data_IF_789703425916
#
_entry.id   IF_789703425916
#
_cell.length_a   1.000
_cell.length_b   1.000
_cell.length_c   1.000
_cell.angle_alpha   90.00
_cell.angle_beta   90.00
_cell.angle_gamma   90.00
#
_symmetry.space_group_name_H-M   'P 1'
#
loop_
_entity.id
_entity.type
_entity.pdbx_description
1 polymer ?
#
# COMPACT_ATOMS: atom_id res chain seq x y z
N UNK A 1 0.41 -14.37 -44.11
CA UNK A 1 1.56 -14.31 -43.21
C UNK A 1 1.33 -15.03 -42.34
N UNK A 2 1.93 -16.36 -41.90
CA UNK A 2 1.55 -16.97 -40.57
C UNK A 2 2.80 -16.03 -39.22
N UNK A 3 1.85 -16.04 -38.07
CA UNK A 3 2.97 -15.68 -37.33
C UNK A 3 3.46 -16.74 -36.28
N UNK A 4 4.83 -17.09 -36.28
CA UNK A 4 5.23 -18.04 -35.55
C UNK A 4 5.78 -17.79 -33.97
N UNK A 5 5.91 -17.10 -34.06
CA UNK A 5 6.62 -16.26 -32.33
C UNK A 5 6.48 -14.64 -32.19
N UNK A 6 6.03 -14.24 -31.55
CA UNK A 6 5.90 -12.91 -31.08
C UNK A 6 5.85 -12.36 -30.05
N UNK A 7 6.97 -11.31 -29.09
CA UNK A 7 7.28 -11.13 -27.92
C UNK A 7 8.40 -9.71 -27.70
N UNK A 8 8.43 -8.98 -26.83
CA UNK A 8 9.41 -8.09 -26.80
C UNK A 8 10.71 -8.87 -26.37
N UNK A 9 11.90 -8.26 -27.15
CA UNK A 9 13.03 -8.65 -27.36
C UNK A 9 13.86 -7.08 -27.24
N UNK A 10 15.11 -7.44 -26.51
CA UNK A 10 16.12 -6.00 -26.98
C UNK A 10 17.40 -6.52 -28.16
N UNK A 11 17.23 -5.14 -28.74
CA UNK A 11 18.15 -5.81 -30.33
C UNK A 11 18.90 -4.40 -30.96
N UNK A 12 19.88 -5.05 -31.32
CA UNK A 12 20.66 -3.94 -32.23
C UNK A 12 21.20 -4.64 -33.15
N UNK A 13 21.33 -4.11 -34.49
CA UNK A 13 22.34 -4.50 -35.50
C UNK A 13 22.55 -3.47 -36.32
N UNK A 14 23.53 -4.02 -37.45
CA UNK A 14 24.48 -3.13 -38.27
C UNK A 14 23.05 -2.34 -39.13
N UNK A 15 22.81 -3.37 -39.68
CA UNK A 15 21.57 -2.37 -40.55
C UNK A 15 20.07 -1.90 -40.50
N UNK A 16 19.60 -3.06 -39.42
CA UNK A 16 18.32 -2.45 -38.96
C UNK A 16 18.34 -2.44 -36.96
N UNK A 17 17.43 -1.78 -36.90
CA UNK A 17 17.68 -1.84 -35.34
C UNK A 17 18.63 -1.08 -34.72
N UNK A 18 19.36 0.22 -35.29
CA UNK A 18 20.81 0.55 -35.05
C UNK A 18 20.69 1.25 -33.52
N UNK A 19 20.02 1.24 -33.00
CA UNK A 19 20.21 1.26 -31.37
C UNK A 19 19.78 0.44 -30.52
N UNK A 20 20.18 -0.41 -29.40
CA UNK A 20 19.79 -1.32 -28.34
C UNK A 20 19.08 -0.46 -27.43
N UNK A 21 17.44 -1.47 -27.76
CA UNK A 21 16.12 -0.98 -27.15
C UNK A 21 15.04 -1.84 -27.24
N UNK A 22 14.90 -2.42 -26.21
CA UNK A 22 13.36 -3.08 -26.10
C UNK A 22 12.25 -2.84 -27.03
N UNK A 23 11.76 -3.82 -28.44
CA UNK A 23 10.65 -3.42 -28.99
C UNK A 23 10.06 -4.84 -28.71
N UNK A 24 8.63 -4.94 -29.55
CA UNK A 24 7.68 -6.05 -29.53
C UNK A 24 8.46 -6.55 -31.25
N UNK A 25 8.74 -7.76 -31.08
CA UNK A 25 9.19 -8.68 -32.28
C UNK A 25 8.19 -9.65 -32.82
N UNK A 26 7.72 -10.12 -33.91
CA UNK A 26 7.07 -10.91 -34.36
C UNK A 26 7.78 -11.87 -35.49
N UNK A 27 7.96 -12.76 -35.23
CA UNK A 27 8.67 -13.31 -36.73
C UNK A 27 7.16 -14.04 -37.43
N UNK A 28 7.39 -13.54 -38.47
CA UNK A 28 6.54 -14.26 -40.10
C UNK A 28 7.02 -14.63 -40.75
N UNK A 29 6.25 -16.17 -40.53
CA UNK A 29 6.41 -16.35 -42.49
C UNK A 29 6.01 -15.92 -43.60
N UNK A 30 6.37 -15.86 -44.40
CA UNK A 30 5.76 -14.62 -45.50
C UNK A 30 5.35 -15.58 -46.80
N UNK A 31 6.67 -16.76 -47.06
CA UNK A 31 6.63 -17.66 -48.40
C UNK A 31 6.74 -19.05 -47.37
N UNK A 32 6.85 -20.30 -48.39
CA UNK A 32 6.93 -21.34 -47.86
C UNK A 32 8.63 -21.74 -47.54
N UNK A 33 9.54 -20.65 -47.64
CA UNK A 33 10.83 -20.25 -47.18
C UNK A 33 11.22 -18.97 -47.18
N UNK A 34 10.46 -17.79 -46.89
CA UNK A 34 10.52 -16.39 -46.72
C UNK A 34 10.38 -16.64 -45.35
N UNK A 35 11.07 -15.94 -44.61
CA UNK A 35 10.46 -15.33 -43.38
C UNK A 35 11.55 -14.30 -42.91
N UNK A 36 10.47 -13.57 -42.39
CA UNK A 36 10.90 -12.09 -42.10
C UNK A 36 10.82 -11.95 -40.66
N UNK A 37 11.72 -11.61 -40.06
CA UNK A 37 11.29 -10.42 -38.12
C UNK A 37 10.85 -9.03 -38.24
N UNK A 38 9.86 -8.64 -37.90
CA UNK A 38 9.21 -7.69 -38.01
C UNK A 38 8.80 -6.48 -36.66
N UNK A 39 9.57 -5.42 -36.30
CA UNK A 39 9.35 -5.03 -34.65
C UNK A 39 8.00 -3.94 -35.54
N UNK A 40 7.10 -3.99 -33.92
CA UNK A 40 6.06 -2.86 -33.79
C UNK A 40 6.39 -2.23 -33.05
N UNK A 41 5.65 -0.73 -33.03
CA UNK A 41 5.41 0.07 -32.06
C UNK A 41 3.99 0.18 -32.04
N UNK A 42 3.86 0.17 -30.49
CA UNK A 42 2.58 0.16 -29.85
C UNK A 42 1.48 1.21 -30.52
N UNK A 43 0.66 0.19 -30.94
CA UNK A 43 -0.71 1.17 -31.49
C UNK A 43 -0.79 1.71 -32.61
N UNK A 44 0.20 0.80 -33.77
CA UNK A 44 0.19 0.93 -34.98
C UNK A 44 0.01 -0.77 -35.74
N UNK A 45 -0.59 -0.93 -37.04
CA UNK A 45 -0.98 -1.85 -37.57
C UNK A 45 0.56 -2.43 -38.11
N UNK A 46 1.35 -1.15 -38.31
CA UNK A 46 2.25 -1.77 -39.52
C UNK A 46 3.72 -1.44 -39.06
N UNK A 47 4.52 -2.58 -39.78
CA UNK A 47 6.07 -3.02 -38.95
C UNK A 47 6.67 -1.40 -39.29
N UNK A 48 7.29 -1.02 -37.72
CA UNK A 48 8.18 -0.26 -38.07
C UNK A 48 9.45 -0.43 -39.00
N UNK A 49 10.13 -1.48 -38.43
CA UNK A 49 11.53 -2.16 -39.51
C UNK A 49 11.32 -3.59 -39.27
N UNK A 50 11.97 -3.81 -40.25
CA UNK A 50 11.61 -5.42 -40.79
C UNK A 50 12.68 -6.25 -41.58
N UNK A 51 13.52 -7.68 -41.34
CA UNK A 51 14.13 -8.48 -42.08
C UNK A 51 13.93 -9.29 -42.26
N UNK A 52 14.20 -9.68 -43.47
CA UNK A 52 14.24 -10.90 -43.89
C UNK A 52 15.85 -12.00 -43.60
N UNK A 53 14.74 -13.14 -42.94
CA UNK A 53 15.95 -13.99 -42.07
C UNK A 53 16.41 -14.93 -43.69
N UNK A 54 16.67 -14.89 -44.60
CA UNK A 54 17.27 -15.59 -45.83
C UNK A 54 18.80 -15.43 -45.95
N UNK A 55 19.09 -15.64 -46.00
CA UNK A 55 20.99 -16.03 -45.55
C UNK A 55 21.45 -15.97 -44.11
N UNK A 56 20.96 -15.32 -43.05
CA UNK A 56 21.13 -15.35 -41.78
C UNK A 56 21.16 -17.05 -41.22
N UNK A 57 22.41 -16.60 -39.87
CA UNK A 57 22.71 -18.16 -39.49
C UNK A 57 22.35 -17.44 -38.05
N UNK A 58 21.84 -18.38 -37.00
CA UNK A 58 21.66 -18.04 -35.58
C UNK A 58 22.22 -18.92 -34.74
N UNK A 59 22.77 -18.38 -33.79
CA UNK A 59 23.62 -19.42 -32.76
C UNK A 59 23.48 -18.46 -31.46
N UNK A 60 23.51 -18.97 -29.98
CA UNK A 60 23.41 -18.57 -28.90
C UNK A 60 24.99 -17.75 -28.57
N UNK A 61 25.01 -16.46 -27.87
CA UNK A 61 26.33 -15.69 -27.60
C UNK A 61 26.29 -15.55 -26.12
N UNK A 62 27.83 -15.41 -25.41
CA UNK A 62 27.75 -14.54 -24.59
C UNK A 62 27.57 -13.37 -24.54
N UNK A 63 27.56 -12.62 -23.38
CA UNK A 63 26.94 -11.48 -22.86
C UNK A 63 28.29 -10.69 -23.53
N UNK A 64 29.12 -11.14 -22.99
CA UNK A 64 30.57 -10.44 -23.00
C UNK A 64 30.98 -10.22 -24.90
N UNK A 65 30.63 -11.29 -25.21
CA UNK A 65 30.72 -11.47 -27.05
C UNK A 65 29.82 -10.39 -27.50
N UNK A 66 28.96 -10.45 -27.21
CA UNK A 66 27.47 -9.51 -27.66
C UNK A 66 27.85 -8.17 -27.20
N UNK A 67 29.09 -7.29 -26.05
CA UNK A 67 29.27 -6.35 -25.56
C UNK A 67 30.35 -5.78 -26.78
N UNK A 68 31.08 -6.71 -27.02
CA UNK A 68 32.77 -6.94 -27.95
C UNK A 68 32.12 -6.16 -29.08
N UNK A 69 31.11 -7.35 -29.99
CA UNK A 69 30.69 -6.77 -31.08
C UNK A 69 30.14 -5.35 -31.49
N UNK A 70 29.61 -5.20 -30.54
CA UNK A 70 28.69 -3.21 -30.80
C UNK A 70 30.10 -2.37 -29.70
N UNK A 71 30.77 -2.91 -29.32
CA UNK A 71 31.21 -1.78 -28.16
C UNK A 71 30.66 -1.08 -27.51
N UNK A 72 29.20 -1.65 -26.62
CA UNK A 72 28.74 -0.88 -25.28
C UNK A 72 28.15 -1.99 -24.84
N UNK A 73 28.09 -1.63 -23.52
CA UNK A 73 27.34 -2.45 -22.76
C UNK A 73 25.84 -2.53 -23.14
N UNK A 74 25.17 -3.61 -23.66
CA UNK A 74 24.23 -4.20 -23.67
C UNK A 74 23.65 -4.33 -22.57
N UNK A 75 22.90 -3.55 -21.89
CA UNK A 75 21.93 -3.73 -21.02
C UNK A 75 20.68 -3.82 -21.01
N UNK A 76 20.09 -4.87 -20.52
CA UNK A 76 18.55 -4.95 -20.10
C UNK A 76 18.31 -6.55 -20.88
N UNK A 77 18.96 -7.43 -21.02
CA UNK A 77 18.80 -8.56 -21.28
C UNK A 77 19.72 -10.00 -20.28
N UNK A 78 19.71 -10.88 -20.55
CA UNK A 78 20.30 -12.16 -19.17
C UNK A 78 20.94 -12.91 -20.31
N UNK A 79 20.24 -13.63 -21.48
CA UNK A 79 20.50 -14.77 -22.26
C UNK A 79 20.62 -13.74 -23.93
N UNK A 80 21.35 -14.31 -24.51
CA UNK A 80 21.98 -13.12 -25.56
C UNK A 80 21.78 -14.56 -26.70
N UNK A 81 21.57 -14.07 -28.03
CA UNK A 81 22.00 -14.32 -29.34
C UNK A 81 21.97 -13.67 -30.47
N UNK A 82 22.54 -14.43 -31.59
CA UNK A 82 22.61 -13.39 -32.39
C UNK A 82 22.01 -13.72 -33.80
N UNK A 83 22.24 -13.17 -34.58
CA UNK A 83 21.77 -13.39 -36.13
C UNK A 83 23.01 -12.84 -37.17
N UNK A 84 23.58 -13.60 -37.36
CA UNK A 84 24.69 -13.02 -38.36
C UNK A 84 24.76 -13.49 -40.01
N UNK A 85 25.03 -12.81 -40.97
CA UNK A 85 24.92 -12.95 -42.14
C UNK A 85 26.56 -11.79 -43.29
N UNK A 86 26.64 -12.66 -43.78
CA UNK A 86 27.91 -11.56 -44.79
C UNK A 86 27.74 -10.00 -44.58
N UNK A 87 28.81 -9.57 -43.70
CA UNK A 87 28.53 -8.17 -43.74
C UNK A 87 27.63 -7.29 -42.50
N UNK A 88 26.77 -8.13 -42.00
CA UNK A 88 25.85 -7.69 -41.23
C UNK A 88 25.64 -8.70 -39.56
N UNK A 89 24.99 -8.09 -38.32
CA UNK A 89 25.25 -9.13 -37.45
C UNK A 89 24.19 -8.11 -37.22
N UNK A 90 22.93 -8.87 -35.80
CA UNK A 90 22.02 -8.33 -35.34
C UNK A 90 22.49 -9.18 -34.01
N UNK A 91 22.50 -8.76 -32.70
CA UNK A 91 22.22 -9.12 -31.25
C UNK A 91 20.89 -8.97 -30.81
N UNK A 92 20.45 -9.85 -30.51
CA UNK A 92 18.85 -10.12 -29.26
C UNK A 92 19.17 -10.52 -28.18
N UNK A 93 18.16 -10.26 -27.27
CA UNK A 93 18.67 -10.55 -25.93
C UNK A 93 16.84 -10.73 -25.07
N UNK A 94 16.48 -11.63 -24.58
CA UNK A 94 15.52 -11.87 -23.53
C UNK A 94 15.77 -12.42 -22.28
N UNK A 95 14.99 -12.17 -21.15
CA UNK A 95 15.50 -11.99 -19.58
C UNK A 95 15.37 -13.46 -19.18
N UNK A 96 14.63 -14.30 -20.22
CA UNK A 96 13.93 -15.81 -19.84
C UNK A 96 15.06 -16.77 -20.59
N UNK A 97 15.60 -17.78 -20.19
CA UNK A 97 16.45 -18.99 -20.71
C UNK A 97 15.23 -19.76 -21.91
N UNK A 98 14.37 -19.95 -21.19
CA UNK A 98 13.49 -21.18 -22.15
C UNK A 98 12.93 -20.30 -23.36
N UNK A 99 12.49 -18.52 -23.32
CA UNK A 99 12.21 -18.09 -24.65
C UNK A 99 13.28 -17.55 -25.10
N UNK A 100 14.91 -17.49 -24.56
CA UNK A 100 15.94 -17.44 -25.47
C UNK A 100 16.25 -19.02 -26.26
N UNK A 101 15.32 -19.95 -25.89
CA UNK A 101 15.77 -21.32 -27.00
C UNK A 101 14.35 -21.42 -27.68
N UNK A 102 13.32 -21.14 -27.31
CA UNK A 102 11.99 -20.67 -28.34
C UNK A 102 12.62 -19.79 -29.35
N UNK A 103 13.25 -18.39 -29.45
CA UNK A 103 13.52 -17.38 -30.35
C UNK A 103 14.65 -18.04 -31.12
N UNK A 104 15.88 -19.01 -30.68
CA UNK A 104 16.50 -19.43 -31.38
C UNK A 104 16.63 -20.45 -32.02
N UNK A 105 15.52 -21.51 -31.92
CA UNK A 105 14.98 -22.32 -32.13
C UNK A 105 14.12 -22.45 -33.26
N UNK A 106 13.01 -21.58 -33.18
CA UNK A 106 12.29 -20.61 -34.22
C UNK A 106 13.04 -20.09 -35.51
N UNK A 107 14.12 -19.67 -34.96
CA UNK A 107 14.73 -18.99 -36.31
C UNK A 107 15.71 -19.57 -37.15
N UNK A 108 16.21 -20.73 -36.28
CA UNK A 108 17.01 -21.87 -36.81
C UNK A 108 16.00 -22.40 -37.79
N UNK A 109 15.12 -22.64 -37.68
CA UNK A 109 14.07 -23.44 -38.78
C UNK A 109 13.92 -22.69 -39.84
N UNK A 110 13.48 -21.44 -39.36
CA UNK A 110 13.17 -20.39 -40.46
C UNK A 110 14.52 -19.40 -41.55
N UNK A 111 16.03 -20.47 -40.83
CA UNK A 111 17.01 -19.46 -41.18
C UNK A 111 17.43 -20.88 -42.78
N UNK A 112 17.07 -22.40 -41.87
CA UNK A 112 17.31 -23.26 -42.61
C UNK A 112 18.76 -23.53 -42.34
N UNK A 113 19.45 -23.10 -41.72
CA UNK A 113 20.64 -22.92 -41.06
C UNK A 113 21.11 -24.63 -41.39
N UNK A 114 22.40 -25.12 -41.86
CA UNK A 114 22.73 -26.53 -41.50
C UNK A 114 23.09 -26.85 -39.80
N UNK A 115 24.04 -25.70 -39.39
CA UNK A 115 24.43 -26.33 -38.16
C UNK A 115 23.46 -25.85 -37.10
N UNK A 116 22.67 -27.01 -36.22
CA UNK A 116 21.81 -26.29 -34.85
C UNK A 116 22.77 -25.91 -33.59
N UNK A 117 22.15 -24.76 -33.69
CA UNK A 117 22.83 -23.73 -32.15
C UNK A 117 23.08 -24.82 -30.95
N UNK A 118 23.87 -24.63 -30.42
CA UNK A 118 23.81 -25.43 -29.22
C UNK A 118 24.12 -24.34 -27.70
N UNK A 119 23.21 -24.38 -26.84
CA UNK A 119 23.31 -23.58 -25.72
C UNK A 119 24.70 -24.00 -24.69
N UNK A 120 24.62 -22.73 -24.53
CA UNK A 120 25.84 -22.42 -23.28
C UNK A 120 25.78 -23.66 -22.52
N UNK A 121 26.90 -24.63 -22.27
CA UNK A 121 27.24 -25.22 -20.56
C UNK A 121 27.40 -24.00 -20.04
N UNK A 122 26.75 -24.16 -18.94
CA UNK A 122 27.04 -23.10 -17.63
C UNK A 122 27.59 -23.58 -16.69
N UNK A 123 28.67 -22.91 -16.87
CA UNK A 123 29.50 -23.30 -15.48
C UNK A 123 29.90 -22.31 -14.68
N UNK A 124 29.12 -21.20 -14.35
CA UNK A 124 29.26 -20.73 -13.21
C UNK A 124 28.32 -20.58 -12.12
N UNK A 125 28.80 -21.21 -10.76
CA UNK A 125 28.40 -21.22 -9.74
C UNK A 125 29.25 -19.87 -9.08
N UNK A 126 28.75 -18.78 -9.50
CA UNK A 126 28.81 -17.85 -8.26
C UNK A 126 28.34 -16.40 -8.63
N UNK A 127 26.98 -16.21 -8.92
CA UNK A 127 26.16 -14.50 -8.94
C UNK A 127 25.19 -14.81 -7.78
N UNK A 128 24.56 -13.87 -7.44
CA UNK A 128 23.24 -13.57 -6.50
C UNK A 128 22.12 -14.31 -7.14
N UNK A 129 22.16 -15.02 -8.08
CA UNK A 129 21.39 -15.52 -9.28
C UNK A 129 21.44 -16.81 -9.23
N UNK A 130 22.62 -17.02 -8.87
CA UNK A 130 22.82 -18.88 -8.21
C UNK A 130 21.96 -19.22 -6.74
N UNK A 131 21.56 -17.96 -5.91
CA UNK A 131 21.24 -18.39 -5.17
C UNK A 131 19.78 -18.61 -5.12
N UNK A 132 19.23 -17.21 -6.13
CA UNK A 132 17.83 -17.06 -6.33
C UNK A 132 17.22 -18.30 -7.59
N UNK A 133 18.26 -18.67 -7.96
CA UNK A 133 17.50 -19.63 -9.20
C UNK A 133 17.24 -21.26 -8.04
N UNK A 134 18.64 -21.42 -7.34
CA UNK A 134 18.69 -22.62 -6.55
C UNK A 134 17.16 -22.67 -5.13
N UNK A 135 17.16 -21.08 -4.91
CA UNK A 135 15.74 -20.90 -3.95
C UNK A 135 14.52 -21.40 -4.60
N UNK A 136 14.65 -21.01 -6.25
CA UNK A 136 13.52 -21.28 -7.02
C UNK A 136 13.26 -22.53 -7.42
N UNK A 137 14.28 -23.85 -7.64
CA UNK A 137 13.93 -24.71 -7.53
C UNK A 137 14.58 -25.48 -6.52
N UNK A 138 14.42 -25.12 -5.30
CA UNK A 138 13.90 -25.31 -4.02
C UNK A 138 12.35 -25.24 -4.29
N UNK A 139 12.14 -24.20 -4.05
CA UNK A 139 10.84 -23.97 -3.79
C UNK A 139 9.46 -24.88 -4.50
N UNK A 140 10.15 -25.31 -6.12
CA UNK A 140 9.50 -26.33 -6.68
C UNK A 140 9.49 -26.92 -6.14
N UNK A 141 10.67 -27.79 -5.70
CA UNK A 141 10.58 -29.20 -5.11
C UNK A 141 9.42 -29.38 -4.00
N UNK A 142 9.25 -28.01 -3.42
CA UNK A 142 8.23 -28.15 -2.05
C UNK A 142 6.59 -27.83 -2.88
N UNK A 143 6.69 -27.64 -4.00
CA UNK A 143 4.88 -27.26 -4.75
C UNK A 143 4.75 -25.84 -4.60
N UNK A 144 5.72 -24.99 -4.38
CA UNK A 144 5.88 -23.63 -4.70
C UNK A 144 5.72 -23.24 -6.33
N UNK A 145 5.38 -23.83 -7.28
CA UNK A 145 5.54 -23.78 -8.80
C UNK A 145 4.80 -22.51 -9.07
N UNK A 146 3.40 -22.36 -8.33
CA UNK A 146 2.34 -21.49 -8.62
C UNK A 146 3.06 -19.94 -8.79
N UNK A 147 3.49 -20.03 -7.35
CA UNK A 147 3.97 -18.53 -7.09
C UNK A 147 5.17 -18.04 -7.92
N UNK A 148 6.00 -19.02 -8.43
CA UNK A 148 7.17 -18.81 -9.07
C UNK A 148 6.41 -18.19 -10.44
N UNK A 149 5.59 -18.72 -11.22
CA UNK A 149 5.23 -18.53 -12.50
C UNK A 149 4.29 -17.41 -12.44
N UNK A 150 3.33 -17.18 -11.60
CA UNK A 150 2.93 -15.82 -11.06
C UNK A 150 3.21 -14.48 -11.40
N UNK A 151 2.50 -14.12 -12.63
CA UNK A 151 2.89 -13.00 -12.91
C UNK A 151 2.81 -11.26 -11.55
N UNK A 152 3.17 -11.22 -10.76
CA UNK A 152 3.03 -10.61 -9.72
C UNK A 152 1.82 -8.70 -10.80
N UNK A 153 1.85 -8.66 -11.59
CA UNK A 153 1.30 -7.25 -12.11
C UNK A 153 -0.03 -7.66 -12.49
N UNK A 154 -0.42 -9.10 -12.52
CA UNK A 154 -1.65 -9.46 -12.75
C UNK A 154 -2.85 -9.86 -11.65
N UNK A 155 -2.18 -9.61 -10.45
CA UNK A 155 -2.85 -9.59 -9.28
C UNK A 155 -3.45 -8.14 -8.44
N UNK A 156 -4.49 -8.27 -8.04
CA UNK A 156 -5.19 -7.42 -6.85
C UNK A 156 -4.51 -6.80 -5.93
N UNK A 157 -3.28 -5.83 -6.04
CA UNK A 157 -2.03 -5.28 -5.28
C UNK A 157 -3.23 -4.51 -4.15
N UNK A 158 -4.44 -4.04 -4.12
CA UNK A 158 -5.04 -3.53 -3.27
C UNK A 158 -5.38 -4.04 -2.32
N UNK A 159 -6.23 -5.21 -2.64
CA UNK A 159 -7.03 -6.42 -1.63
C UNK A 159 -5.36 -6.90 -0.94
N UNK A 160 -4.52 -6.94 -2.03
CA UNK A 160 -3.28 -7.97 -1.25
C UNK A 160 -2.37 -6.96 -0.15
N UNK A 161 -2.33 -5.57 -0.35
CA UNK A 161 -1.98 -4.47 0.50
C UNK A 161 -2.86 -4.29 1.71
N UNK A 162 -3.74 -4.50 1.52
CA UNK A 162 -4.93 -4.51 2.87
C UNK A 162 -4.72 -5.98 3.75
N UNK A 163 -4.54 -6.63 3.02
CA UNK A 163 -3.74 -8.22 4.14
C UNK A 163 -1.86 -7.47 4.52
N UNK A 164 -1.56 -7.25 3.79
CA UNK A 164 0.17 -7.26 4.32
C UNK A 164 -0.15 -6.02 5.55
N UNK A 165 -0.74 -4.66 5.16
CA UNK A 165 -1.00 -4.10 6.15
C UNK A 165 -1.87 -4.07 7.47
N UNK A 166 -2.60 -4.78 7.12
CA UNK A 166 -3.38 -5.57 8.46
C UNK A 166 -2.59 -6.52 9.74
N UNK A 167 -1.55 -7.24 8.66
CA UNK A 167 -0.82 -8.11 9.51
C UNK A 167 0.88 -7.27 9.84
N UNK A 168 1.07 -6.36 9.47
CA UNK A 168 1.86 -5.53 9.86
C UNK A 168 1.50 -4.65 11.34
N UNK A 169 -0.35 -4.54 10.99
CA UNK A 169 -0.04 -3.56 12.40
C UNK A 169 -0.30 -4.83 13.47
N UNK A 170 -1.36 -6.05 13.21
CA UNK A 170 -1.32 -6.82 13.96
C UNK A 170 -0.14 -7.31 15.07
N UNK A 171 1.22 -7.72 14.13
CA UNK A 171 2.56 -7.82 14.78
C UNK A 171 3.23 -6.40 15.38
N UNK A 172 2.96 -5.54 14.72
CA UNK A 172 3.47 -4.30 15.48
C UNK A 172 2.72 -4.11 16.87
N UNK A 173 1.35 -4.14 17.12
CA UNK A 173 0.46 -4.24 18.16
C UNK A 173 1.01 -5.60 18.97
N UNK A 174 1.99 -6.63 19.00
CA UNK A 174 2.06 -7.24 20.07
C UNK A 174 3.52 -6.84 20.63
N UNK A 175 3.76 -5.96 20.39
CA UNK A 175 5.02 -5.16 21.16
C UNK A 175 4.41 -3.83 22.12
N UNK A 176 4.45 -4.30 23.26
CA UNK A 176 3.30 -3.55 24.35
C UNK A 176 3.56 -2.48 24.30
N UNK A 177 4.27 -1.91 23.97
CA UNK A 177 5.11 -0.21 24.95
C UNK A 177 5.38 0.72 23.37
N UNK A 178 5.19 0.39 22.22
CA UNK A 178 6.00 0.91 21.34
C UNK A 178 5.08 1.54 20.63
N UNK A 179 4.25 1.10 19.72
CA UNK A 179 3.29 1.19 18.37
C UNK A 179 2.34 1.83 18.83
N UNK A 180 1.60 2.06 19.89
CA UNK A 180 0.10 2.54 19.71
C UNK A 180 -0.67 2.84 18.06
N UNK A 181 -0.14 1.89 17.29
CA UNK A 181 -0.68 1.39 16.30
C UNK A 181 0.15 2.57 15.20
N UNK A 182 1.44 2.80 15.67
CA UNK A 182 2.46 3.88 14.82
C UNK A 182 3.46 2.27 14.29
N UNK A 183 3.06 2.51 13.16
CA UNK A 183 4.48 1.43 11.84
C UNK A 183 6.10 2.40 12.35
N UNK A 184 6.80 1.07 12.74
CA UNK A 184 8.03 1.77 12.58
C UNK A 184 8.50 2.61 10.94
N UNK A 185 9.76 3.07 11.15
CA UNK A 185 10.42 3.59 10.08
C UNK A 185 10.31 2.60 8.88
N UNK A 186 11.34 1.35 9.28
CA UNK A 186 11.47 0.19 8.47
C UNK A 186 10.41 -0.57 7.41
N UNK A 187 9.18 -0.66 8.53
CA UNK A 187 7.48 -1.10 8.48
C UNK A 187 7.18 0.06 6.97
N UNK A 188 7.22 1.12 7.90
CA UNK A 188 6.78 2.27 6.60
C UNK A 188 7.45 2.63 5.50
N UNK A 189 8.68 2.01 5.36
CA UNK A 189 9.18 1.90 3.77
C UNK A 189 9.42 1.32 3.04
N UNK A 190 8.92 -0.18 3.72
CA UNK A 190 8.58 -1.75 3.31
C UNK A 190 7.02 -1.23 2.45
N UNK A 191 6.44 -0.64 2.93
CA UNK A 191 4.68 -0.22 2.92
C UNK A 191 4.72 0.53 1.61
N UNK A 192 5.46 1.51 1.49
CA UNK A 192 5.50 2.81 0.54
C UNK A 192 6.29 2.03 -0.74
N UNK A 193 7.52 1.38 -0.20
CA UNK A 193 7.69 0.71 -1.76
C UNK A 193 6.97 -0.27 -2.28
N UNK A 194 6.15 -0.67 -1.64
CA UNK A 194 4.99 -2.21 -2.44
C UNK A 194 4.35 -0.87 -3.28
N UNK A 195 3.67 0.10 -2.61
CA UNK A 195 2.84 1.20 -2.95
C UNK A 195 3.63 1.59 -4.12
N UNK A 196 4.49 1.85 -4.40
CA UNK A 196 5.05 2.99 -5.61
C UNK A 196 5.47 1.81 -6.79
N UNK A 197 5.78 0.36 -6.38
CA UNK A 197 5.79 -0.37 -7.58
C UNK A 197 4.80 -1.44 -8.09
N UNK A 198 3.63 -1.35 -7.14
CA UNK A 198 2.53 -1.54 -7.55
C UNK A 198 1.07 -0.87 -8.16
N UNK A 199 1.63 0.81 -7.90
CA UNK A 199 0.10 1.52 -7.93
C UNK A 199 -0.83 1.58 -6.91
N UNK A 200 -0.78 0.78 -5.85
CA UNK A 200 -1.60 1.50 -4.94
C UNK A 200 -1.76 2.54 -4.31
N UNK A 201 -3.15 2.94 -4.14
CA UNK A 201 -3.69 4.20 -4.06
C UNK A 201 -3.52 4.93 -2.73
N UNK A 202 -3.09 6.14 -2.52
CA UNK A 202 -3.12 6.82 -1.56
C UNK A 202 -3.90 6.54 -0.83
N UNK A 203 -4.86 7.12 -0.87
CA UNK A 203 -6.18 7.22 0.09
C UNK A 203 -7.15 5.75 0.18
N UNK A 204 -7.31 4.73 -0.32
CA UNK A 204 -7.59 3.52 0.09
C UNK A 204 -6.22 2.78 0.74
N UNK A 205 -5.49 2.94 1.05
CA UNK A 205 -4.08 2.77 2.19
C UNK A 205 -4.92 3.15 3.83
N UNK A 206 -5.00 4.61 3.48
CA UNK A 206 -5.27 5.44 4.83
C UNK A 206 -6.55 5.08 5.14
N UNK A 207 -8.13 4.38 4.62
CA UNK A 207 -9.02 4.14 4.64
C UNK A 207 -8.97 2.84 5.14
N UNK A 208 -8.18 1.57 4.21
CA UNK A 208 -8.30 0.31 5.24
C UNK A 208 -7.43 0.29 6.48
N UNK A 209 -6.48 0.98 6.55
CA UNK A 209 -5.87 1.75 8.26
C UNK A 209 -6.71 2.37 8.84
N UNK A 210 -7.44 3.07 8.63
CA UNK A 210 -7.98 3.72 9.48
C UNK A 210 -9.29 2.74 9.97
N UNK A 211 -9.84 2.20 9.00
CA UNK A 211 -10.57 1.25 9.56
C UNK A 211 -10.50 0.04 10.64
N UNK A 212 -8.71 -0.66 10.57
CA UNK A 212 -8.51 -1.62 10.67
C UNK A 212 -8.49 -0.73 12.64
N UNK A 213 -7.55 0.57 12.47
CA UNK A 213 -7.71 1.35 13.79
C UNK A 213 -8.79 1.11 14.54
N UNK A 214 -10.10 1.75 13.96
CA UNK A 214 -11.18 1.18 14.55
C UNK A 214 -11.53 0.49 15.15
N UNK A 215 -11.62 -0.94 14.25
CA UNK A 215 -12.02 -2.16 14.45
C UNK A 215 -10.79 -1.94 16.10
N UNK A 216 -9.90 -2.08 16.29
CA UNK A 216 -8.76 -2.19 17.15
C UNK A 216 -9.24 -1.28 18.45
N UNK A 217 -9.24 -0.13 18.65
CA UNK A 217 -10.47 0.75 19.42
C UNK A 217 -11.61 -0.01 19.87
N UNK A 218 -12.29 -0.08 19.17
CA UNK A 218 -13.20 -0.87 19.54
C UNK A 218 -13.31 -2.05 20.28
N UNK A 219 -11.99 -2.64 20.67
CA UNK A 219 -11.40 -4.13 21.06
C UNK A 219 -10.80 -3.70 22.37
N UNK A 220 -11.01 -2.15 22.58
CA UNK A 220 -10.34 -1.76 24.01
C UNK A 220 -8.87 -2.17 23.68
N UNK A 221 -7.82 -1.81 22.34
CA UNK A 221 -6.55 -1.66 22.15
C UNK A 221 -6.42 0.08 22.36
N UNK A 222 -5.02 0.50 22.95
CA UNK A 222 -4.57 1.36 23.03
C UNK A 222 -4.04 1.67 22.00
N UNK A 223 -4.79 2.96 21.18
CA UNK A 223 -4.02 3.19 19.94
C UNK A 223 -3.99 4.87 19.91
N UNK A 224 -3.22 5.41 19.17
CA UNK A 224 -2.64 7.00 19.73
C UNK A 224 -3.78 7.61 18.87
N UNK A 225 -4.55 8.67 19.33
CA UNK A 225 -5.23 9.28 18.61
C UNK A 225 -4.92 10.43 17.43
N UNK A 226 -3.64 10.79 17.60
CA UNK A 226 -3.06 11.61 17.15
C UNK A 226 -2.53 10.74 15.59
N UNK A 227 -2.74 9.52 15.26
CA UNK A 227 -3.19 8.74 14.64
C UNK A 227 -3.96 8.61 13.03
N UNK A 228 -5.31 8.44 14.26
CA UNK A 228 -6.42 8.57 13.71
C UNK A 228 -6.82 9.81 12.97
N UNK A 229 -6.44 10.66 13.49
CA UNK A 229 -6.72 12.40 13.25
C UNK A 229 -6.01 12.10 12.19
N UNK A 230 -4.42 12.02 12.01
CA UNK A 230 -3.87 12.37 10.28
C UNK A 230 -4.33 11.36 9.85
N UNK A 231 -4.75 10.06 10.17
CA UNK A 231 -5.53 9.64 8.74
C UNK A 231 -6.87 9.75 8.36
N UNK A 232 -7.93 10.14 9.12
CA UNK A 232 -9.38 10.87 8.87
C UNK A 232 -8.56 12.28 8.14
N UNK A 233 -7.88 13.12 8.24
CA UNK A 233 -7.61 14.35 7.74
C UNK A 233 -7.49 13.86 6.32
N UNK A 234 -6.23 13.36 5.86
CA UNK A 234 -5.37 12.41 4.84
C UNK A 234 -6.61 11.84 3.77
N UNK A 235 -7.88 11.20 4.27
CA UNK A 235 -9.05 10.74 3.90
C UNK A 235 -9.78 12.01 3.36
N UNK A 236 -9.97 12.44 4.28
CA UNK A 236 -11.11 14.09 4.41
C UNK A 236 -10.19 14.83 3.33
N UNK A 237 -9.21 15.33 3.06
CA UNK A 237 -8.79 15.83 2.20
C UNK A 237 -8.65 15.56 0.52
N UNK A 238 -8.72 14.12 0.43
CA UNK A 238 -8.77 13.39 -0.73
C UNK A 238 -10.52 13.47 -1.36
N UNK A 239 -11.45 13.10 -0.45
CA UNK A 239 -13.26 12.82 -0.46
C UNK A 239 -13.35 14.21 -0.75
N UNK A 240 -13.27 15.57 -0.26
CA UNK A 240 -13.68 16.30 -0.27
C UNK A 240 -13.19 17.79 -1.14
N UNK A 241 -11.78 16.86 -1.81
CA UNK A 241 -11.23 17.27 -2.94
C UNK A 241 -10.33 19.23 -2.76
N UNK A 242 -9.53 19.33 -1.99
CA UNK A 242 -9.03 20.20 -1.78
C UNK A 242 -7.27 19.99 -1.48
N UNK A 243 -7.25 19.55 -3.08
CA UNK A 243 -5.36 19.49 -3.45
C UNK A 243 -5.40 20.91 -4.11
N UNK A 244 -4.59 21.50 -3.69
CA UNK A 244 -3.99 22.44 -5.00
C UNK A 244 -3.95 22.54 -6.66
N UNK A 245 -3.71 21.02 -6.75
CA UNK A 245 -3.94 20.42 -8.15
C UNK A 245 -5.12 20.28 -8.54
N UNK A 246 -5.85 20.27 -7.88
CA UNK A 246 -7.45 20.66 -9.04
C UNK A 246 -7.80 19.18 -9.57
N UNK A 247 -7.60 18.04 -9.32
CA UNK A 247 -7.88 16.94 -9.90
C UNK A 247 -7.95 15.74 -8.58
N UNK A 248 -9.32 15.48 -8.31
CA UNK A 248 -9.53 14.28 -7.60
C UNK A 248 -9.92 13.56 -7.95
N UNK A 249 -8.93 12.48 -8.11
CA UNK A 249 -9.36 11.02 -8.62
C UNK A 249 -9.85 9.90 -7.89
N UNK A 250 -10.82 10.53 -6.54
CA UNK A 250 -11.31 9.57 -6.16
C UNK A 250 -12.53 8.22 -6.87
N UNK A 251 -12.46 6.94 -6.33
CA UNK A 251 -13.45 6.40 -7.04
C UNK A 251 -14.62 6.01 -5.72
N UNK A 252 -15.87 5.61 -6.17
CA UNK A 252 -17.10 6.06 -5.99
C UNK A 252 -16.89 4.79 -4.38
N UNK A 253 -16.05 3.25 -4.64
CA UNK A 253 -16.12 2.92 -3.22
C UNK A 253 -15.11 3.51 -2.38
N UNK A 254 -14.15 4.11 -2.83
CA UNK A 254 -13.82 4.66 -1.76
C UNK A 254 -14.40 5.76 -1.17
N UNK A 255 -14.88 6.56 -1.87
CA UNK A 255 -15.96 7.25 -1.14
C UNK A 255 -16.93 6.90 -0.12
N UNK A 256 -18.10 5.76 -1.10
CA UNK A 256 -18.95 4.91 0.06
C UNK A 256 -17.94 4.45 1.66
N UNK A 257 -16.50 3.65 1.33
CA UNK A 257 -16.33 3.58 2.44
C UNK A 257 -15.66 4.52 3.24
N UNK A 258 -15.32 5.79 3.17
CA UNK A 258 -15.05 6.92 4.06
C UNK A 258 -16.43 7.08 4.73
N UNK A 259 -17.60 7.19 4.16
CA UNK A 259 -18.74 7.84 4.76
C UNK A 259 -19.35 6.49 5.86
N UNK A 260 -18.98 5.24 5.59
CA UNK A 260 -19.26 4.11 6.71
C UNK A 260 -18.25 4.51 8.04
N UNK A 261 -16.92 4.47 7.27
CA UNK A 261 -15.84 5.02 8.31
C UNK A 261 -15.82 6.08 9.06
N UNK A 262 -16.59 7.28 8.84
CA UNK A 262 -16.91 8.57 8.96
C UNK A 262 -17.83 8.35 10.39
N UNK A 263 -18.91 7.80 9.51
CA UNK A 263 -19.85 7.64 10.58
C UNK A 263 -19.21 6.60 12.17
N UNK A 264 -18.76 5.53 11.64
CA UNK A 264 -18.20 4.47 12.77
C UNK A 264 -17.67 5.25 14.19
N UNK A 265 -16.38 6.36 13.07
CA UNK A 265 -15.50 7.45 13.97
C UNK A 265 -16.22 8.27 14.83
N UNK A 266 -17.36 8.66 14.34
CA UNK A 266 -18.22 9.52 14.79
C UNK A 266 -19.17 9.19 16.03
N UNK A 267 -19.27 8.00 16.00
CA UNK A 267 -19.99 7.10 17.38
C UNK A 267 -18.51 6.96 18.20
N UNK A 268 -17.72 6.44 17.69
CA UNK A 268 -16.17 6.21 18.69
C UNK A 268 -16.38 7.20 19.63
N UNK A 269 -16.13 8.55 18.90
CA UNK A 269 -15.73 9.85 19.62
C UNK A 269 -16.97 10.36 20.61
N UNK A 270 -18.44 9.84 20.64
CA UNK A 270 -18.94 10.35 21.36
C UNK A 270 -19.35 9.27 22.33
N UNK A 271 -18.81 8.03 22.49
CA UNK A 271 -19.18 7.21 23.03
C UNK A 271 -17.45 7.50 24.13
N UNK A 272 -16.30 7.81 23.47
CA UNK A 272 -15.07 8.51 24.23
C UNK A 272 -15.43 10.02 24.85
N UNK A 273 -16.49 10.53 24.58
CA UNK A 273 -16.68 11.93 25.58
C UNK A 273 -17.39 12.12 26.00
N UNK A 274 -18.79 10.70 26.13
CA UNK A 274 -19.73 10.25 27.35
C UNK A 274 -19.07 9.31 28.12
N UNK A 275 -17.70 8.99 28.26
CA UNK A 275 -17.14 8.27 28.92
C UNK A 275 -15.48 8.89 29.13
N UNK A 276 -15.74 10.11 29.23
CA UNK A 276 -14.51 11.09 29.34
C UNK A 276 -13.91 10.56 30.80
N UNK A 277 -14.42 10.59 31.60
CA UNK A 277 -13.46 9.92 33.14
C UNK A 277 -12.86 8.44 32.89
N UNK A 278 -13.00 7.85 32.03
CA UNK A 278 -12.55 6.89 31.61
C UNK A 278 -11.77 6.69 30.74
N UNK A 279 -11.60 7.27 29.91
CA UNK A 279 -11.12 7.80 28.11
C UNK A 279 -9.94 8.72 28.68
N UNK A 280 -9.97 9.48 29.51
CA UNK A 280 -9.38 10.68 29.64
C UNK A 280 -9.56 10.86 31.19
N UNK A 281 -8.46 9.99 31.85
CA UNK A 281 -8.19 9.92 33.66
C UNK A 281 -7.44 11.14 33.26
N UNK A 282 -8.09 12.41 34.47
CA UNK A 282 -7.34 13.44 35.07
C UNK A 282 -6.24 14.57 33.71
N UNK A 283 -7.23 14.19 32.46
CA UNK A 283 -6.87 14.66 31.51
C UNK A 283 -5.81 14.57 30.71
N UNK A 284 -5.37 13.24 31.01
CA UNK A 284 -4.30 12.82 30.36
C UNK A 284 -4.06 11.46 29.28
N UNK A 285 -3.63 11.49 28.29
CA UNK A 285 -2.60 12.33 27.79
C UNK A 285 -2.83 13.64 28.08
N UNK A 286 -2.19 14.59 28.30
CA UNK A 286 -2.76 16.61 27.90
C UNK A 286 -2.97 16.82 26.54
N UNK A 287 -3.82 17.63 26.77
CA UNK A 287 -4.61 18.12 25.41
C UNK A 287 -5.40 17.10 24.78
N UNK A 288 -5.50 15.51 24.51
CA UNK A 288 -6.05 14.26 24.12
C UNK A 288 -7.76 14.85 24.58
N UNK A 289 -8.61 15.04 24.98
CA UNK A 289 -9.84 15.79 25.36
C UNK A 289 -9.91 16.62 24.01
N UNK A 290 -9.23 17.56 23.90
CA UNK A 290 -9.34 18.92 23.40
C UNK A 290 -9.02 18.75 21.57
N UNK A 291 -8.25 17.26 21.56
CA UNK A 291 -7.75 16.84 20.22
C UNK A 291 -9.07 16.14 19.47
N UNK A 292 -10.05 15.24 20.59
CA UNK A 292 -10.79 13.98 20.38
C UNK A 292 -11.94 14.96 20.23
N UNK A 293 -12.47 16.66 20.59
CA UNK A 293 -13.31 17.35 20.40
C UNK A 293 -12.99 17.91 18.65
N UNK A 294 -11.76 18.24 18.76
CA UNK A 294 -11.17 18.99 17.36
C UNK A 294 -11.67 18.06 16.06
N UNK A 295 -11.42 16.54 16.63
CA UNK A 295 -11.61 15.38 15.77
C UNK A 295 -13.20 15.35 15.14
N UNK A 296 -13.75 15.48 16.40
CA UNK A 296 -15.51 15.57 16.25
C UNK A 296 -15.79 16.45 15.08
N UNK A 297 -15.51 17.68 15.33
CA UNK A 297 -16.07 19.27 14.62
C UNK A 297 -15.41 18.61 13.36
N UNK A 298 -14.42 18.12 12.66
CA UNK A 298 -14.03 17.91 11.45
C UNK A 298 -14.80 16.58 11.00
N UNK A 299 -15.69 15.87 12.10
CA UNK A 299 -15.94 14.50 11.06
C UNK A 299 -17.53 15.22 11.17
N UNK A 300 -18.08 16.13 11.79
CA UNK A 300 -19.52 16.53 11.43
C UNK A 300 -19.22 17.38 10.57
N UNK A 301 -18.26 17.94 9.87
CA UNK A 301 -17.95 19.05 8.62
C UNK A 301 -18.96 18.09 7.41
N UNK A 302 -20.03 18.45 6.59
CA UNK A 302 -20.29 18.16 5.54
C UNK A 302 -19.16 18.10 4.18
N UNK A 303 -18.64 19.25 4.17
CA UNK A 303 -17.21 19.29 2.98
C UNK A 303 -15.92 20.08 4.11
N UNK A 304 -15.15 20.65 3.14
CA UNK A 304 -13.84 21.11 3.90
C UNK A 304 -14.17 22.54 3.72
N UNK A 305 -15.40 22.80 3.27
CA UNK A 305 -15.71 24.94 2.86
C UNK A 305 -16.71 24.97 3.75
N UNK A 306 -17.69 23.90 4.17
CA UNK A 306 -18.49 24.88 5.18
C UNK A 306 -18.62 24.17 6.14
N UNK A 307 -17.77 24.96 7.38
CA UNK A 307 -17.83 24.92 9.18
C UNK A 307 -18.96 24.15 9.40
N UNK A 308 -19.17 23.28 10.44
CA UNK A 308 -20.03 22.80 11.25
C UNK A 308 -20.75 23.87 12.36
N UNK A 309 -21.89 24.50 12.37
CA UNK A 309 -22.25 25.33 13.68
C UNK A 309 -21.92 25.01 14.53
N UNK A 310 -21.12 26.00 15.03
CA UNK A 310 -21.14 25.97 16.70
C UNK A 310 -21.96 25.55 17.64
N UNK A 311 -22.94 25.88 17.59
CA UNK A 311 -24.26 25.13 18.22
C UNK A 311 -24.42 23.54 17.62
N UNK A 312 -24.20 23.42 16.92
CA UNK A 312 -24.40 21.83 16.65
C UNK A 312 -23.62 21.18 17.63
N UNK A 313 -22.29 21.09 17.28
CA UNK A 313 -21.20 20.79 18.02
C UNK A 313 -21.58 21.01 19.83
N UNK A 314 -22.24 22.41 20.09
CA UNK A 314 -22.23 22.68 21.73
C UNK A 314 -23.11 21.60 22.00
N UNK A 315 -24.11 21.02 21.03
CA UNK A 315 -25.26 20.60 21.39
C UNK A 315 -25.29 18.96 21.60
N UNK A 316 -24.44 18.27 20.71
CA UNK A 316 -24.39 16.95 20.49
C UNK A 316 -23.00 16.76 21.95
N UNK A 317 -21.99 17.56 22.34
CA UNK A 317 -21.38 17.64 23.59
C UNK A 317 -21.92 18.12 24.91
N UNK A 318 -23.35 18.70 25.28
CA UNK A 318 -24.06 18.88 25.65
C UNK A 318 -24.80 17.59 25.95
N UNK A 319 -25.80 16.60 25.20
CA UNK A 319 -26.22 15.48 25.05
C UNK A 319 -25.37 14.45 25.70
N UNK A 320 -24.11 14.68 25.11
CA UNK A 320 -23.18 13.57 26.04
C UNK A 320 -22.48 13.67 27.28
N UNK A 321 -22.90 14.65 27.57
CA UNK A 321 -22.42 14.86 28.56
C UNK A 321 -23.62 15.21 30.19
N UNK A 322 -24.73 15.21 29.61
CA UNK A 322 -26.05 14.72 30.60
C UNK A 322 -25.51 12.80 30.80
N UNK A 323 -25.73 12.03 28.93
CA UNK A 323 -25.67 11.18 29.16
C UNK A 323 -24.53 10.08 30.04
N UNK A 324 -23.36 11.32 30.41
CA UNK A 324 -22.34 10.53 31.03
C UNK A 324 -23.06 10.73 32.87
N UNK A 325 -23.72 12.46 32.94
CA UNK A 325 -23.85 12.59 33.93
C UNK A 325 -24.48 11.33 34.81
N UNK A 326 -26.11 10.89 33.61
CA UNK A 326 -26.44 10.09 34.31
C UNK A 326 -25.93 8.25 34.17
N UNK A 327 -25.22 8.20 33.67
CA UNK A 327 -24.06 6.81 34.15
C UNK A 327 -23.58 7.00 34.83
N UNK A 328 -22.87 7.95 35.37
CA UNK A 328 -21.99 8.10 36.29
C UNK A 328 -22.94 7.99 37.37
N UNK A 329 -23.83 8.62 37.71
CA UNK A 329 -25.12 9.04 38.81
C UNK A 329 -25.74 7.69 39.27
N UNK A 330 -25.86 6.42 38.29
CA UNK A 330 -26.94 5.11 38.18
C UNK A 330 -25.24 4.03 38.43
N UNK A 331 -24.06 4.46 38.78
CA UNK A 331 -23.07 3.64 38.75
C UNK A 331 -22.69 3.62 39.85
N UNK A 332 -22.54 5.33 40.36
CA UNK A 332 -22.14 5.61 42.03
C UNK A 332 -23.66 5.39 43.04
N UNK A 333 -24.73 4.74 42.60
CA UNK A 333 -25.63 4.51 43.23
C UNK A 333 -25.60 2.83 43.33
N UNK A 334 -25.34 2.49 42.36
CA UNK A 334 -25.26 1.09 42.16
C UNK A 334 -23.91 0.08 43.38
N UNK A 335 -23.20 1.28 43.52
CA UNK A 335 -21.63 0.93 44.26
C UNK A 335 -22.52 1.49 45.99
N UNK A 336 -22.96 2.49 46.04
CA UNK A 336 -23.25 3.30 47.06
C UNK A 336 -24.25 1.88 47.99
N UNK A 337 -24.70 1.17 47.43
CA UNK A 337 -25.89 0.72 48.07
C UNK A 337 -25.23 -0.78 48.79
N UNK A 338 -23.78 -0.99 48.55
CA UNK A 338 -23.53 -1.95 49.36
C UNK A 338 -23.06 -1.60 50.85
N UNK A 339 -22.86 -0.16 51.15
CA UNK A 339 -22.83 0.92 52.65
C UNK A 339 -23.53 1.58 52.72
N UNK A 340 -25.02 1.66 52.35
CA UNK A 340 -25.59 2.14 53.16
C UNK A 340 -25.47 2.71 54.76
N UNK A 341 -24.86 2.18 55.54
CA UNK A 341 -24.66 2.87 56.88
C UNK A 341 -23.65 3.69 57.06
N UNK A 342 -22.24 4.55 56.03
CA UNK A 342 -20.91 5.43 55.86
C UNK A 342 -22.34 6.44 55.01
N UNK A 343 -22.56 6.24 54.08
CA UNK A 343 -22.62 7.48 53.30
C UNK A 343 -23.53 8.76 53.94
N UNK A 344 -25.16 8.39 54.90
CA UNK A 344 -25.69 9.10 55.62
C UNK A 344 -25.05 10.12 56.40
N UNK A 345 -23.87 9.80 57.09
CA UNK A 345 -22.89 10.42 58.00
C UNK A 345 -21.71 10.69 56.97
N UNK A 346 -21.66 10.48 55.79
CA UNK A 346 -20.61 11.62 54.74
C UNK A 346 -21.38 12.48 54.38
N UNK A 347 -22.60 12.37 54.17
CA UNK A 347 -23.80 13.76 53.68
C UNK A 347 -23.70 14.84 54.69
N UNK A 348 -24.01 14.58 55.73
CA UNK A 348 -23.89 15.45 57.02
C UNK A 348 -22.53 15.88 57.26
N UNK A 349 -21.43 15.50 57.22
CA UNK A 349 -20.02 16.39 57.28
C UNK A 349 -20.05 16.98 56.00
N UNK A 350 -20.38 16.46 54.75
CA UNK A 350 -20.29 17.54 53.59
C UNK A 350 -21.20 18.59 53.56
N UNK A 351 -21.76 19.16 54.55
CA UNK A 351 -22.26 20.61 54.55
C UNK A 351 -21.09 21.15 56.25
N UNK A 352 -21.10 20.25 56.73
CA UNK A 352 -19.85 20.63 57.47
C UNK A 352 -18.10 21.20 57.34
N UNK A 353 -18.09 20.26 56.12
CA UNK A 353 -17.02 20.41 55.83
C UNK A 353 -16.35 21.24 54.14
N UNK A 354 -17.64 22.19 53.98
CA UNK A 354 -17.32 23.27 53.28
C UNK A 354 -16.74 24.40 53.55
N UNK A 355 -16.29 24.79 54.99
CA UNK A 355 -15.42 25.93 55.58
C UNK A 355 -14.09 25.19 56.33
N UNK A 356 -13.67 23.86 55.79
CA UNK A 356 -12.42 23.74 56.46
C UNK A 356 -11.43 23.12 55.15
N UNK A 357 -11.74 22.65 54.33
CA UNK A 357 -11.04 21.83 53.41
C UNK A 357 -11.06 22.39 51.50
N UNK A 358 -9.97 23.50 51.90
CA UNK A 358 -9.25 24.40 50.82
C UNK A 358 -8.50 23.29 50.51
N UNK A 359 -7.63 22.17 50.75
CA UNK A 359 -6.46 20.88 50.95
C UNK A 359 -7.08 19.91 50.40
N UNK A 360 -7.78 19.55 50.20
CA UNK A 360 -8.33 17.89 49.63
C UNK A 360 -8.50 18.06 48.46
N UNK A 361 -7.72 18.58 47.33
CA UNK A 361 -8.10 18.56 46.00
C UNK A 361 -8.26 17.46 45.61
N UNK A 362 -9.31 16.85 44.69
CA UNK A 362 -9.11 15.91 43.71
C UNK A 362 -10.32 15.83 43.23
N UNK A 363 -11.79 15.72 43.84
CA UNK A 363 -12.82 15.93 43.30
C UNK A 363 -13.51 16.82 42.97
N UNK A 364 -13.03 17.89 43.78
CA UNK A 364 -13.05 19.99 43.05
C UNK A 364 -12.75 19.70 41.17
N UNK A 365 -11.53 19.02 41.06
CA UNK A 365 -10.65 18.82 39.76
C UNK A 365 -11.95 18.68 38.56
N UNK A 366 -12.60 17.73 38.97
CA UNK A 366 -13.39 17.18 37.87
C UNK A 366 -15.22 18.27 37.27
N UNK A 367 -14.91 18.41 38.57
CA UNK A 367 -16.12 19.83 38.43
C UNK A 367 -15.46 21.21 37.79
N UNK A 368 -14.35 21.25 38.15
CA UNK A 368 -13.40 22.76 37.80
C UNK A 368 -13.18 22.32 36.41
N UNK A 369 -13.18 20.59 35.40
CA UNK A 369 -12.90 20.87 34.17
C UNK A 369 -14.10 21.07 33.76
N UNK A 370 -15.43 20.51 33.84
CA UNK A 370 -15.95 20.56 32.98
C UNK A 370 -16.53 22.14 33.13
N UNK A 371 -16.82 22.98 34.20
CA UNK A 371 -16.62 24.33 34.44
C UNK A 371 -15.63 25.61 33.69
N UNK A 372 -14.24 24.87 33.70
CA UNK A 372 -13.37 25.75 32.69
C UNK A 372 -13.71 24.64 31.31
N UNK A 373 -14.09 24.07 31.31
CA UNK A 373 -14.56 24.06 29.63
C UNK A 373 -15.45 24.73 29.40
N UNK A 374 -16.39 25.45 30.17
CA UNK A 374 -17.86 26.24 30.25
C UNK A 374 -17.64 27.28 29.96
N UNK A 375 -15.98 27.69 30.90
CA UNK A 375 -15.80 29.37 30.70
C UNK A 375 -14.61 29.52 29.99
N UNK A 376 -14.36 28.68 28.58
CA UNK A 376 -13.43 28.75 28.01
C UNK A 376 -13.83 29.26 26.15
N UNK A 377 -15.19 29.36 26.52
CA UNK A 377 -16.04 29.68 24.86
C UNK A 377 -16.87 30.14 25.83
#
# INVERSE_FOLDING_TARGET
YEIIICRYLHAIGKSVWKKWKKRYFVLVQVSQYTFAMCSYKEKKSEPSEMMQLDGYTVDYIEAASANLMFGIDLNGGRYFFNAVREGDSIVFACDDENECSLWVMAMYRATGQSHKPTPPVTQDKNSAISKIQGDADKARKHGMEDYISADPCSFDHASLFKVLQNLTLEYRLNDPYASLGWFSPGQVFVLDEYCARYGVRGCYRHLCYLSDLLDLAEKQYMIDPTLIHYSFAFCASHVHGNRPDGVGSITHEEKEKFAEIKERLRILLEHQITNFRFCFPFGRPEGALKATLSLLERVLMKDIVTPVPPEEVRMMIKKSLETAALVNYTRLSSEARIEDIYFIKLIEKVESFHTRYRSYVNVSCQLQQICLFLSLN
#
